data_IF_987022688901
#
_entry.id   IF_987022688901
#
_cell.length_a   1.000
_cell.length_b   1.000
_cell.length_c   1.000
_cell.angle_alpha   90.00
_cell.angle_beta   90.00
_cell.angle_gamma   90.00
#
_symmetry.space_group_name_H-M   'P 1'
#
loop_
_entity.id
_entity.type
_entity.pdbx_description
1 polymer ?
#
# COMPACT_ATOMS: atom_id res chain seq x y z
N UNK A 1 1.90 -11.71 -71.25
CA UNK A 1 2.18 -12.75 -69.82
C UNK A 1 2.87 -11.51 -68.57
N UNK A 2 2.22 -11.42 -67.72
CA UNK A 2 2.57 -10.72 -66.72
C UNK A 2 3.61 -11.44 -65.66
N UNK A 3 4.15 -11.27 -64.70
CA UNK A 3 4.71 -11.78 -63.92
C UNK A 3 5.30 -10.99 -62.51
N UNK A 4 4.47 -11.15 -61.43
CA UNK A 4 4.75 -9.98 -60.47
C UNK A 4 5.80 -10.55 -59.53
N UNK A 5 6.54 -9.91 -59.28
CA UNK A 5 7.63 -10.62 -58.62
C UNK A 5 7.11 -9.92 -57.44
N UNK A 6 6.79 -10.93 -56.25
CA UNK A 6 6.18 -10.46 -54.78
C UNK A 6 7.31 -10.09 -54.23
N UNK A 7 7.38 -8.98 -53.66
CA UNK A 7 8.53 -8.39 -52.59
C UNK A 7 7.70 -9.21 -51.37
N UNK A 8 9.11 -10.02 -50.09
CA UNK A 8 8.55 -10.34 -49.47
C UNK A 8 8.89 -9.40 -48.53
N UNK A 9 7.55 -9.23 -47.45
CA UNK A 9 7.59 -7.80 -46.69
C UNK A 9 8.95 -7.60 -45.54
N UNK A 10 9.78 -6.76 -45.81
CA UNK A 10 10.47 -6.68 -44.39
C UNK A 10 10.68 -6.78 -43.20
N UNK A 11 10.58 -8.14 -42.54
CA UNK A 11 10.55 -8.23 -40.92
C UNK A 11 11.10 -7.26 -40.47
N UNK A 12 10.49 -6.42 -39.64
CA UNK A 12 10.27 -5.67 -38.12
C UNK A 12 11.56 -6.01 -37.30
N UNK A 13 12.75 -5.70 -36.61
CA UNK A 13 13.66 -6.14 -35.98
C UNK A 13 12.99 -6.63 -34.88
N UNK A 14 12.92 -8.04 -34.41
CA UNK A 14 12.58 -8.24 -33.01
C UNK A 14 13.14 -7.86 -32.18
N UNK A 15 12.67 -6.94 -31.56
CA UNK A 15 13.05 -6.08 -30.03
C UNK A 15 13.74 -7.28 -29.11
N UNK A 16 15.13 -7.61 -29.45
CA UNK A 16 15.45 -8.95 -28.19
C UNK A 16 15.79 -7.59 -26.64
N UNK A 17 15.43 -8.19 -25.91
CA UNK A 17 15.44 -7.90 -24.80
C UNK A 17 16.63 -8.29 -24.34
N UNK A 18 17.35 -7.20 -23.40
CA UNK A 18 18.71 -7.23 -22.39
C UNK A 18 18.81 -8.57 -21.92
N UNK A 19 17.93 -9.37 -21.99
CA UNK A 19 18.21 -10.76 -20.95
C UNK A 19 17.98 -11.96 -21.97
N UNK A 20 17.73 -11.59 -23.12
CA UNK A 20 17.29 -12.65 -24.71
C UNK A 20 18.85 -12.92 -24.42
N UNK A 21 19.32 -13.88 -24.41
CA UNK A 21 20.47 -14.00 -24.89
C UNK A 21 20.41 -15.08 -25.45
N UNK A 22 19.65 -15.98 -25.62
CA UNK A 22 19.75 -17.65 -26.16
C UNK A 22 19.43 -17.58 -27.88
N UNK A 23 19.49 -16.24 -28.44
CA UNK A 23 19.52 -16.09 -29.95
C UNK A 23 20.91 -15.97 -30.31
N UNK A 24 21.77 -16.16 -29.69
CA UNK A 24 23.65 -16.71 -29.75
C UNK A 24 23.63 -17.88 -29.23
N UNK A 25 23.55 -18.74 -28.99
CA UNK A 25 23.95 -19.93 -28.67
C UNK A 25 23.67 -21.20 -29.80
N UNK A 26 24.96 -21.11 -30.24
CA UNK A 26 24.95 -22.22 -31.20
C UNK A 26 25.21 -23.97 -30.46
N UNK A 27 24.43 -24.68 -31.63
CA UNK A 27 24.33 -25.67 -30.97
C UNK A 27 23.37 -26.53 -30.28
N UNK A 28 22.45 -25.63 -29.67
CA UNK A 28 21.14 -25.98 -28.96
C UNK A 28 19.91 -26.04 -30.21
N UNK A 29 19.12 -26.91 -29.73
CA UNK A 29 17.74 -27.05 -30.43
C UNK A 29 16.98 -26.10 -29.85
N UNK A 30 15.89 -26.18 -31.03
CA UNK A 30 15.14 -24.83 -30.35
C UNK A 30 14.59 -25.58 -28.93
N UNK A 31 14.08 -26.73 -28.45
CA UNK A 31 13.30 -26.71 -26.91
C UNK A 31 14.63 -26.39 -25.95
N UNK A 32 15.74 -26.91 -25.96
CA UNK A 32 16.85 -26.70 -25.19
C UNK A 32 17.05 -25.09 -24.85
N UNK A 33 17.17 -23.84 -26.23
CA UNK A 33 17.19 -22.96 -25.74
C UNK A 33 15.94 -22.44 -25.27
N UNK A 34 14.42 -22.43 -25.60
CA UNK A 34 13.64 -22.11 -24.79
C UNK A 34 13.69 -22.85 -23.10
N UNK A 35 13.92 -24.20 -22.77
CA UNK A 35 14.28 -24.53 -21.59
C UNK A 35 15.15 -23.75 -21.05
N UNK A 36 16.31 -23.29 -21.28
CA UNK A 36 17.32 -22.42 -21.16
C UNK A 36 16.82 -21.33 -20.43
N UNK A 37 16.30 -20.48 -21.19
CA UNK A 37 15.50 -18.89 -21.39
C UNK A 37 14.78 -18.82 -19.89
N UNK A 38 13.88 -20.38 -20.27
CA UNK A 38 12.48 -20.50 -18.81
C UNK A 38 13.40 -20.32 -17.50
N UNK A 39 14.55 -21.39 -17.25
CA UNK A 39 15.09 -21.48 -16.44
C UNK A 39 15.89 -19.78 -15.61
N UNK A 40 16.46 -19.46 -16.95
CA UNK A 40 16.96 -18.23 -16.50
C UNK A 40 16.28 -17.24 -16.24
N UNK A 41 15.15 -16.85 -16.67
CA UNK A 41 14.17 -15.89 -16.29
C UNK A 41 13.75 -16.47 -14.97
N UNK A 42 13.42 -17.60 -14.44
CA UNK A 42 12.76 -18.38 -13.38
C UNK A 42 13.97 -17.78 -11.96
N UNK A 43 14.94 -17.92 -12.44
CA UNK A 43 16.33 -17.70 -11.58
C UNK A 43 16.43 -15.88 -11.39
N UNK A 44 16.06 -15.58 -12.28
CA UNK A 44 15.95 -13.83 -12.70
C UNK A 44 14.91 -13.19 -11.58
N UNK A 45 13.73 -14.20 -11.81
CA UNK A 45 12.40 -13.47 -11.29
C UNK A 45 12.52 -14.11 -9.67
N UNK A 46 13.12 -14.89 -9.15
CA UNK A 46 13.20 -15.42 -7.61
C UNK A 46 14.42 -14.30 -6.90
N UNK A 47 15.20 -13.70 -7.92
CA UNK A 47 16.17 -12.62 -7.25
C UNK A 47 15.60 -11.27 -7.01
N UNK A 48 14.95 -11.04 -7.92
CA UNK A 48 14.35 -10.12 -8.28
C UNK A 48 13.16 -9.82 -7.22
N UNK A 49 12.35 -10.91 -6.82
CA UNK A 49 11.40 -10.62 -5.40
C UNK A 49 11.98 -10.84 -4.04
N UNK A 50 13.41 -11.52 -3.59
CA UNK A 50 14.43 -11.59 -3.12
C UNK A 50 14.76 -9.94 -2.85
N UNK A 51 14.62 -9.22 -3.84
CA UNK A 51 15.33 -8.02 -3.73
C UNK A 51 14.11 -7.20 -3.38
N UNK A 52 12.64 -7.63 -3.58
CA UNK A 52 11.90 -6.60 -2.82
C UNK A 52 11.78 -7.19 -1.57
N UNK A 53 11.98 -7.95 -1.07
CA UNK A 53 11.87 -8.35 -0.11
C UNK A 53 13.00 -7.60 1.19
N UNK A 54 13.98 -7.25 0.41
CA UNK A 54 15.53 -6.94 1.03
C UNK A 54 14.87 -5.25 1.39
N UNK A 55 14.44 -4.67 0.32
CA UNK A 55 13.44 -3.30 0.35
C UNK A 55 12.70 -3.02 0.94
N UNK A 56 11.52 -3.98 1.24
CA UNK A 56 10.77 -3.94 1.94
C UNK A 56 11.16 -4.01 3.44
N UNK A 57 12.24 -5.00 3.69
CA UNK A 57 12.39 -5.22 5.29
C UNK A 57 13.31 -3.52 5.75
N UNK A 58 13.88 -2.94 4.89
CA UNK A 58 14.55 -2.01 5.40
C UNK A 58 13.83 -0.90 5.44
N UNK A 59 12.94 -0.27 4.25
CA UNK A 59 11.78 0.96 4.73
C UNK A 59 10.44 0.78 5.41
N UNK A 60 10.28 -0.43 5.39
CA UNK A 60 9.02 -0.63 6.09
C UNK A 60 8.92 -1.81 7.03
N UNK A 61 9.66 -1.94 8.29
CA UNK A 61 10.22 -2.97 9.16
C UNK A 61 8.69 -3.43 9.76
N UNK A 62 7.49 -2.98 10.17
CA UNK A 62 6.41 -3.09 10.87
C UNK A 62 5.71 -3.90 9.67
N UNK A 63 5.56 -3.09 8.36
CA UNK A 63 5.11 -3.88 6.71
C UNK A 63 5.35 -5.33 6.96
N UNK A 64 6.95 -5.43 6.68
CA UNK A 64 7.96 -6.28 6.48
C UNK A 64 7.34 -7.52 7.84
N UNK A 65 7.54 -7.21 8.70
CA UNK A 65 7.25 -8.18 9.65
C UNK A 65 5.34 -8.95 9.51
N UNK A 66 4.67 -7.92 9.34
CA UNK A 66 3.23 -8.28 9.43
C UNK A 66 3.60 -9.81 7.86
N UNK A 67 4.13 -9.05 6.73
CA UNK A 67 4.32 -9.73 5.41
C UNK A 67 4.60 -11.41 5.80
N UNK A 68 5.76 -11.39 6.73
CA UNK A 68 6.09 -12.72 7.09
C UNK A 68 4.94 -13.95 7.24
N UNK A 69 3.69 -13.88 7.78
CA UNK A 69 2.55 -14.50 7.59
C UNK A 69 1.47 -15.06 6.85
N UNK A 70 2.37 -13.98 6.10
CA UNK A 70 1.78 -14.76 4.08
C UNK A 70 2.41 -15.80 3.70
N UNK A 71 1.02 -16.54 3.12
CA UNK A 71 2.05 -17.69 2.10
C UNK A 71 2.92 -16.92 0.96
N UNK A 72 4.60 -17.72 0.86
CA UNK A 72 5.13 -17.29 0.47
C UNK A 72 5.12 -16.09 -1.09
N UNK A 73 3.67 -17.22 -2.32
CA UNK A 73 3.39 -16.53 -3.20
C UNK A 73 2.77 -14.90 -3.05
N UNK A 74 1.88 -14.52 -2.70
CA UNK A 74 1.36 -13.63 -1.95
C UNK A 74 2.48 -12.36 -1.28
N UNK A 75 2.95 -12.92 -0.10
CA UNK A 75 4.35 -11.96 0.33
C UNK A 75 4.51 -11.40 -0.75
N UNK A 76 5.30 -12.31 -2.24
CA UNK A 76 6.01 -11.86 -2.59
C UNK A 76 5.88 -11.39 -3.62
N UNK A 77 4.40 -11.22 -4.16
CA UNK A 77 3.92 -10.15 -4.75
C UNK A 77 3.59 -8.48 -3.94
N UNK A 78 3.30 -8.75 -2.68
CA UNK A 78 3.14 -7.95 -1.81
C UNK A 78 4.10 -6.75 -1.85
N UNK A 79 5.16 -7.82 -1.59
CA UNK A 79 7.00 -6.96 -1.60
C UNK A 79 7.23 -5.85 -3.24
N UNK A 80 6.77 -7.14 -3.83
CA UNK A 80 6.71 -6.23 -5.31
C UNK A 80 6.04 -4.51 -5.84
N UNK A 81 4.49 -4.94 -5.42
CA UNK A 81 3.76 -3.77 -5.12
C UNK A 81 4.35 -2.53 -4.41
N UNK A 82 4.75 -2.88 -3.28
CA UNK A 82 5.10 -2.11 -2.22
C UNK A 82 6.77 -1.61 -2.31
N UNK A 83 7.44 -2.42 -3.47
CA UNK A 83 8.43 -1.79 -3.80
C UNK A 83 7.95 -0.99 -4.83
N UNK A 84 7.05 -1.24 -5.99
CA UNK A 84 7.08 -0.12 -6.50
C UNK A 84 6.13 1.04 -6.26
N UNK A 85 5.38 1.19 -5.00
CA UNK A 85 4.89 1.78 -4.83
C UNK A 85 5.87 3.45 -3.70
N UNK A 86 7.23 2.40 -3.18
CA UNK A 86 7.88 3.16 -2.55
C UNK A 86 9.20 3.94 -3.95
N UNK A 87 8.98 3.02 -5.15
CA UNK A 87 9.97 4.33 -5.86
C UNK A 87 9.39 5.49 -6.85
N UNK A 88 8.19 5.36 -6.47
CA UNK A 88 7.55 5.89 -7.03
C UNK A 88 7.57 7.09 -6.02
N UNK A 89 7.06 7.00 -4.84
CA UNK A 89 6.91 8.09 -3.63
C UNK A 89 8.32 8.40 -3.07
N UNK A 90 9.72 7.80 -3.67
CA UNK A 90 11.54 8.62 -4.19
C UNK A 90 11.58 9.44 -5.04
N UNK A 91 10.47 9.25 -5.80
CA UNK A 91 10.81 9.98 -7.40
C UNK A 91 10.05 11.95 -7.09
N UNK A 92 9.59 11.59 -5.63
CA UNK A 92 8.65 13.08 -4.87
C UNK A 92 9.57 13.46 -3.92
N UNK A 93 10.00 12.45 -3.55
CA UNK A 93 10.93 12.90 -1.73
C UNK A 93 12.17 12.88 -2.01
N UNK A 94 13.29 12.82 -3.26
CA UNK A 94 14.42 12.86 -3.16
C UNK A 94 15.35 14.46 -2.95
N UNK A 95 16.45 13.77 -2.01
CA UNK A 95 16.89 15.34 -1.76
C UNK A 95 17.40 16.62 -2.30
N UNK A 96 16.91 16.17 -3.81
CA UNK A 96 17.15 17.43 -4.78
C UNK A 96 16.11 17.91 -5.41
N UNK A 97 15.12 17.25 -4.93
CA UNK A 97 13.42 18.18 -5.60
C UNK A 97 13.12 19.36 -5.46
N UNK A 98 14.23 19.93 -4.52
CA UNK A 98 14.33 21.70 -4.07
C UNK A 98 14.29 22.61 -5.96
N UNK A 99 14.90 22.23 -6.60
CA UNK A 99 15.10 22.92 -7.78
C UNK A 99 14.15 22.09 -9.27
N UNK A 100 13.07 22.96 -10.00
CA UNK A 100 12.40 22.24 -10.91
C UNK A 100 11.29 21.43 -11.15
N UNK A 101 10.11 21.99 -10.97
CA UNK A 101 8.88 21.14 -11.50
C UNK A 101 8.84 20.51 -12.50
N UNK A 102 9.22 21.27 -13.63
CA UNK A 102 9.35 20.71 -14.80
C UNK A 102 9.66 19.31 -15.32
N UNK A 103 11.15 19.46 -14.40
CA UNK A 103 11.65 17.97 -14.53
C UNK A 103 11.20 16.95 -13.64
N UNK A 104 10.50 17.05 -12.32
CA UNK A 104 9.61 16.44 -11.99
C UNK A 104 8.42 15.75 -12.56
N UNK A 105 7.69 16.54 -13.31
CA UNK A 105 6.28 16.49 -14.20
C UNK A 105 6.58 15.42 -15.20
N UNK A 106 8.19 15.29 -16.03
CA UNK A 106 8.78 14.51 -16.64
C UNK A 106 8.89 13.50 -16.55
N UNK A 107 9.45 13.24 -15.23
CA UNK A 107 10.01 12.05 -14.46
C UNK A 107 8.87 11.00 -14.43
N UNK A 108 7.77 11.70 -13.86
CA UNK A 108 6.06 11.32 -13.78
C UNK A 108 5.63 10.74 -14.78
N UNK A 109 6.10 11.37 -15.58
CA UNK A 109 5.43 10.90 -17.23
C UNK A 109 6.07 9.91 -17.90
N UNK A 110 7.46 9.75 -17.75
CA UNK A 110 8.53 8.93 -18.22
C UNK A 110 7.97 7.40 -17.19
N UNK A 111 7.80 7.81 -16.12
CA UNK A 111 7.30 6.45 -14.55
C UNK A 111 5.84 5.63 -15.38
N UNK A 112 4.82 7.04 -15.66
CA UNK A 112 3.56 6.36 -16.15
C UNK A 112 4.14 5.74 -17.73
N UNK A 113 4.74 6.02 -18.41
CA UNK A 113 4.87 5.46 -19.43
C UNK A 113 5.64 4.02 -19.24
N UNK A 114 6.61 4.11 -18.15
CA UNK A 114 6.91 2.55 -17.67
C UNK A 114 5.90 1.36 -17.30
N UNK A 115 5.06 1.93 -16.58
CA UNK A 115 3.95 1.41 -15.97
C UNK A 115 3.31 0.30 -17.01
N UNK A 116 3.04 1.38 -17.98
CA UNK A 116 2.18 0.68 -19.49
C UNK A 116 3.41 -0.33 -19.75
N UNK A 117 4.12 -0.21 -20.15
CA UNK A 117 5.57 -1.51 -20.17
C UNK A 117 5.16 -2.41 -19.47
N UNK A 118 5.41 -2.22 -18.05
CA UNK A 118 5.36 -3.34 -17.71
C UNK A 118 3.65 -4.08 -17.70
N UNK A 119 2.59 -3.31 -17.84
CA UNK A 119 1.59 -4.19 -17.63
C UNK A 119 1.51 -4.52 -19.33
N UNK A 120 2.54 -4.26 -20.25
CA UNK A 120 2.07 -4.95 -21.52
C UNK A 120 3.30 -6.01 -21.41
N UNK A 121 3.76 -6.14 -20.85
CA UNK A 121 5.18 -7.50 -20.00
C UNK A 121 6.13 -7.39 -20.53
N UNK A 122 6.33 -5.72 -20.69
CA UNK A 122 7.62 -5.62 -21.13
C UNK A 122 8.62 -4.49 -20.18
N UNK A 123 9.19 -5.48 -18.44
CA UNK A 123 9.91 -4.80 -17.87
C UNK A 123 10.89 -4.53 -17.98
N UNK A 124 11.41 -3.36 -17.26
CA UNK A 124 12.40 -2.28 -17.96
C UNK A 124 13.76 -2.80 -16.85
N UNK A 125 13.62 -3.32 -15.71
CA UNK A 125 14.69 -3.56 -14.76
C UNK A 125 14.16 -5.17 -13.81
N UNK A 126 14.85 -5.79 -13.14
CA UNK A 126 14.65 -6.83 -12.03
C UNK A 126 13.05 -6.62 -11.42
N UNK A 127 12.57 -5.21 -10.50
CA UNK A 127 11.78 -4.94 -9.86
C UNK A 127 10.62 -4.88 -11.00
N UNK A 128 10.75 -4.27 -11.92
CA UNK A 128 10.13 -4.53 -13.00
C UNK A 128 9.20 -5.73 -13.71
N UNK A 129 10.58 -6.78 -13.30
CA UNK A 129 9.84 -8.44 -13.38
C UNK A 129 9.29 -8.52 -12.46
N UNK A 130 9.39 -8.61 -11.12
CA UNK A 130 8.62 -8.95 -10.09
C UNK A 130 7.21 -8.51 -10.16
N UNK A 131 7.40 -6.65 -10.92
CA UNK A 131 5.95 -6.37 -10.60
C UNK A 131 4.95 -6.98 -11.64
N UNK A 132 5.08 -7.23 -13.38
CA UNK A 132 4.99 -7.94 -14.15
C UNK A 132 4.94 -8.99 -14.16
N UNK A 133 5.12 -9.59 -13.43
CA UNK A 133 4.84 -11.59 -13.02
C UNK A 133 4.03 -11.25 -12.07
N UNK A 134 3.85 -10.57 -10.89
CA UNK A 134 2.43 -10.38 -10.24
C UNK A 134 1.05 -10.04 -10.48
N UNK A 135 1.47 -8.71 -11.70
CA UNK A 135 0.12 -8.43 -12.95
C UNK A 135 -0.65 -10.07 -13.28
N UNK A 136 0.48 -10.68 -14.01
CA UNK A 136 0.07 -11.69 -14.54
C UNK A 136 -0.31 -13.03 -14.11
N UNK A 137 0.12 -13.18 -12.29
CA UNK A 137 -0.45 -14.33 -11.80
C UNK A 137 -1.63 -13.92 -10.92
N UNK A 138 -1.87 -12.45 -10.89
CA UNK A 138 -3.06 -11.63 -9.97
C UNK A 138 -4.06 -10.58 -10.89
N UNK A 139 -5.27 -11.69 -12.07
CA UNK A 139 -5.99 -11.15 -12.88
C UNK A 139 -6.66 -10.09 -11.89
N UNK A 140 -6.93 -9.97 -11.16
CA UNK A 140 -7.85 -8.83 -10.15
C UNK A 140 -7.21 -7.83 -10.32
N UNK A 141 -5.36 -7.49 -10.13
CA UNK A 141 -4.87 -6.45 -10.42
C UNK A 141 -4.70 -5.48 -11.37
N UNK A 142 -5.52 -3.99 -11.09
CA UNK A 142 -5.97 -3.02 -12.47
C UNK A 142 -4.75 -2.63 -12.22
N UNK A 143 -4.51 -1.85 -13.01
CA UNK A 143 -3.46 -0.63 -13.67
C UNK A 143 -4.08 0.40 -12.79
N UNK A 144 -5.54 0.73 -12.72
CA UNK A 144 -5.95 2.17 -12.15
C UNK A 144 -5.44 3.03 -10.96
N UNK A 145 -5.50 1.61 -9.63
CA UNK A 145 -4.87 2.35 -8.54
C UNK A 145 -3.31 3.07 -8.90
N UNK A 146 -2.50 2.13 -9.81
CA UNK A 146 -1.00 2.79 -10.07
C UNK A 146 -1.39 3.63 -10.80
N UNK A 147 -1.99 3.98 -11.59
CA UNK A 147 -2.09 5.25 -12.07
C UNK A 147 -2.73 6.30 -11.51
N UNK A 148 -3.69 6.62 -10.10
CA UNK A 148 -4.11 7.04 -9.68
C UNK A 148 -2.99 7.45 -8.31
N UNK A 149 -2.24 6.52 -7.76
CA UNK A 149 -0.89 7.32 -7.13
C UNK A 149 0.05 8.12 -7.79
N UNK A 150 0.95 7.72 -9.08
CA UNK A 150 1.70 8.88 -9.88
C UNK A 150 0.44 10.27 -9.76
N UNK A 151 -0.75 9.93 -9.97
CA UNK A 151 -1.35 11.46 -10.06
C UNK A 151 -0.98 12.06 -8.69
N UNK A 152 -1.28 11.00 -7.42
CA UNK A 152 -1.45 11.63 -6.36
C UNK A 152 0.11 12.16 -6.04
N UNK A 153 1.32 11.59 -6.65
CA UNK A 153 2.27 12.62 -6.61
C UNK A 153 2.71 13.61 -6.98
N UNK A 154 1.81 14.14 -8.35
CA UNK A 154 1.46 15.12 -8.38
C UNK A 154 0.99 16.49 -8.12
N UNK A 155 0.04 16.04 -6.84
CA UNK A 155 -0.73 16.65 -6.26
C UNK A 155 0.00 17.86 -5.05
N UNK A 156 0.86 16.77 -4.51
CA UNK A 156 2.22 17.13 -3.86
C UNK A 156 3.10 18.02 -4.45
N UNK A 157 3.46 18.23 -6.22
CA UNK A 157 4.04 19.34 -6.11
C UNK A 157 3.32 20.66 -6.64
N UNK A 158 2.50 20.49 -6.99
CA UNK A 158 1.40 22.18 -6.99
C UNK A 158 0.73 22.39 -5.80
N UNK A 159 0.21 21.82 -4.97
CA UNK A 159 0.22 22.18 -3.46
C UNK A 159 -0.01 20.93 -2.43
N UNK A 160 1.20 21.46 -1.45
CA UNK A 160 1.11 20.35 -0.22
C UNK A 160 0.35 21.39 0.80
N UNK A 161 -0.57 22.09 0.54
CA UNK A 161 -2.06 22.73 0.94
C UNK A 161 -2.98 22.65 0.78
N UNK A 162 -4.14 21.96 1.56
CA UNK A 162 -5.79 20.88 1.49
C UNK A 162 -6.60 22.39 1.74
N UNK A 163 -7.49 22.46 1.23
CA UNK A 163 -8.34 23.72 1.53
C UNK A 163 -9.66 23.24 2.74
N UNK A 164 -9.56 21.52 2.27
CA UNK A 164 -11.40 21.14 2.66
C UNK A 164 -10.33 19.83 2.98
N UNK A 165 -11.00 18.96 4.12
CA UNK A 165 -10.96 17.70 4.32
C UNK A 165 -11.34 16.54 2.70
N UNK A 166 -12.61 17.18 2.07
CA UNK A 166 -12.31 16.28 0.97
C UNK A 166 -11.46 16.10 0.06
N UNK A 167 -10.62 17.89 0.08
CA UNK A 167 -9.24 17.82 -0.76
C UNK A 167 -8.33 16.60 -0.19
N UNK A 168 -7.94 16.71 1.48
CA UNK A 168 -6.91 16.33 2.01
C UNK A 168 -7.35 14.12 1.30
N UNK A 169 -8.86 14.53 1.57
CA UNK A 169 -9.22 12.47 1.45
C UNK A 169 -9.15 12.38 0.03
N UNK A 170 -8.86 13.03 -1.32
CA UNK A 170 -8.91 12.62 -2.55
C UNK A 170 -6.94 12.71 -2.15
N UNK A 171 -6.59 13.38 -1.63
CA UNK A 171 -4.81 13.37 -1.71
C UNK A 171 -4.55 11.92 -1.07
N UNK A 172 -5.00 11.16 -0.13
CA UNK A 172 -4.89 10.27 1.03
C UNK A 172 -5.66 8.99 0.16
N UNK A 173 -6.36 8.73 -0.12
CA UNK A 173 -6.80 8.24 -1.27
C UNK A 173 -5.75 7.88 -2.72
N UNK A 174 -5.25 8.63 -3.18
CA UNK A 174 -4.50 8.57 -4.28
C UNK A 174 -2.72 7.97 -3.60
N UNK A 175 -2.60 8.40 -2.69
CA UNK A 175 -1.49 8.10 -2.17
C UNK A 175 -1.04 6.84 -1.32
N UNK A 176 -2.26 6.38 -0.71
CA UNK A 176 -2.56 5.33 0.57
C UNK A 176 -3.65 4.48 -0.19
N UNK A 177 -4.78 5.39 -0.19
CA UNK A 177 -5.91 4.44 -0.21
C UNK A 177 -5.77 3.27 -1.73
N UNK A 178 -5.69 3.87 -2.99
CA UNK A 178 -4.83 2.92 -4.28
C UNK A 178 -4.14 1.75 -3.49
N UNK A 179 -2.71 1.61 -2.82
CA UNK A 179 -2.45 0.96 -2.08
C UNK A 179 -3.42 -0.48 -1.44
N UNK A 180 -4.21 -0.23 -0.81
CA UNK A 180 -4.77 -0.93 -0.32
C UNK A 180 -5.79 -1.67 -1.48
N UNK A 181 -6.45 -1.00 -2.66
CA UNK A 181 -6.82 -1.65 -3.69
C UNK A 181 -5.70 -2.52 -5.05
N UNK A 182 -4.56 -2.01 -4.50
CA UNK A 182 -3.24 -3.16 -5.35
C UNK A 182 -3.02 -4.26 -4.48
N UNK A 183 -3.37 -3.99 -3.27
CA UNK A 183 -3.29 -5.40 -2.09
C UNK A 183 -4.26 -6.15 -2.11
N UNK A 184 -5.54 -5.68 -2.29
CA UNK A 184 -6.54 -6.73 -2.03
C UNK A 184 -7.03 -8.04 -3.07
N UNK A 185 -6.75 -7.97 -4.41
CA UNK A 185 -6.77 -9.09 -5.49
C UNK A 185 -5.24 -9.85 -4.68
N UNK A 186 -4.63 -9.78 -4.42
CA UNK A 186 -3.40 -10.44 -3.98
C UNK A 186 -3.63 -11.11 -2.53
N UNK A 187 -3.96 -10.46 -1.80
CA UNK A 187 -4.93 -10.62 -0.18
C UNK A 187 -6.08 -12.15 -0.41
N UNK A 188 -6.58 -11.76 -1.33
CA UNK A 188 -7.87 -12.12 -1.50
C UNK A 188 -9.04 -11.97 -0.55
N UNK A 189 -10.08 -12.56 -0.91
CA UNK A 189 -11.35 -12.93 -0.29
C UNK A 189 -12.08 -14.04 0.16
N UNK A 190 -12.37 -14.14 1.61
CA UNK A 190 -13.08 -15.58 2.20
C UNK A 190 -14.55 -15.60 1.44
N UNK A 191 -14.61 -16.89 0.62
CA UNK A 191 -15.76 -16.72 -0.31
C UNK A 191 -17.10 -17.21 0.83
N UNK A 192 -16.95 -17.76 2.04
CA UNK A 192 -17.64 -17.49 2.91
C UNK A 192 -18.17 -16.17 3.73
N UNK A 193 -17.47 -15.85 3.58
CA UNK A 193 -17.91 -14.00 4.19
C UNK A 193 -17.99 -13.26 3.75
N UNK A 194 -17.41 -13.26 2.33
CA UNK A 194 -17.52 -11.83 0.96
C UNK A 194 -17.71 -12.33 -0.09
N UNK A 195 -18.55 -12.21 -0.80
CA UNK A 195 -18.97 -13.01 -2.09
C UNK A 195 -18.28 -12.24 -3.40
N UNK A 196 -17.69 -11.21 -2.77
CA UNK A 196 -16.74 -10.47 -4.07
C UNK A 196 -15.62 -9.73 -3.81
N UNK A 197 -14.29 -9.07 -4.16
CA UNK A 197 -13.34 -7.85 -3.40
C UNK A 197 -14.25 -6.93 -3.30
N UNK A 198 -15.41 -6.47 -4.17
CA UNK A 198 -16.44 -5.45 -4.21
C UNK A 198 -16.97 -5.26 -2.90
N UNK A 199 -17.03 -6.12 -1.97
CA UNK A 199 -18.02 -5.99 -0.70
C UNK A 199 -16.47 -5.95 0.42
N UNK A 200 -14.87 -6.29 0.12
CA UNK A 200 -13.64 -5.44 0.32
C UNK A 200 -12.91 -4.23 0.58
N UNK A 201 -13.77 -3.75 -0.91
CA UNK A 201 -13.26 -2.20 -1.20
C UNK A 201 -13.22 -1.12 -0.46
N UNK A 202 -14.31 -1.07 0.47
CA UNK A 202 -14.44 -0.03 1.40
C UNK A 202 -12.94 -0.58 2.63
N UNK A 203 -13.34 -0.81 2.68
CA UNK A 203 -12.73 -1.42 4.29
C UNK A 203 -10.88 -1.50 3.68
N UNK A 204 -10.83 -1.54 2.50
CA UNK A 204 -9.42 -1.72 1.56
C UNK A 204 -8.71 -0.12 2.03
N UNK A 205 -9.51 0.83 1.37
CA UNK A 205 -10.00 2.31 0.75
C UNK A 205 -9.42 2.80 2.34
N UNK A 206 -10.43 2.41 3.54
CA UNK A 206 -10.49 3.00 4.50
C UNK A 206 -8.91 2.51 5.42
N UNK A 207 -8.26 1.39 5.37
CA UNK A 207 -7.13 1.35 5.88
C UNK A 207 -6.42 1.93 5.23
N UNK A 208 -5.83 2.16 4.28
CA UNK A 208 -4.99 2.89 3.52
C UNK A 208 -5.04 4.05 3.98
N UNK A 209 -6.63 4.72 4.00
CA UNK A 209 -6.67 6.28 4.17
C UNK A 209 -6.11 6.42 6.11
N UNK A 210 -6.35 5.64 6.37
CA UNK A 210 -6.12 5.49 8.02
C UNK A 210 -4.81 5.43 8.26
N UNK A 211 -3.91 4.84 7.59
CA UNK A 211 -2.97 4.54 7.68
C UNK A 211 -2.24 6.26 6.99
N UNK A 212 -2.26 6.44 6.43
CA UNK A 212 -2.01 8.12 5.61
C UNK A 212 -1.99 8.95 6.38
N UNK A 213 -3.24 9.11 7.16
CA UNK A 213 -3.58 10.29 7.77
C UNK A 213 -3.02 10.18 9.32
N UNK A 214 -2.61 8.75 9.62
CA UNK A 214 -1.44 8.19 10.61
C UNK A 214 -0.02 9.12 10.55
N UNK A 215 0.15 9.17 9.25
CA UNK A 215 1.37 9.68 8.93
C UNK A 215 1.64 11.20 9.37
N UNK A 216 0.51 11.47 8.54
CA UNK A 216 0.17 12.78 8.30
C UNK A 216 0.38 13.51 10.28
N UNK A 217 -0.58 12.80 10.80
CA UNK A 217 -0.62 13.32 12.18
C UNK A 217 1.07 13.12 12.73
N UNK A 218 1.49 12.19 12.55
CA UNK A 218 3.22 11.83 13.24
C UNK A 218 4.24 12.80 13.06
N UNK A 219 3.89 13.38 11.64
CA UNK A 219 5.27 14.10 10.78
C UNK A 219 4.59 15.27 10.74
N UNK A 220 3.85 16.12 11.48
CA UNK A 220 3.64 17.54 11.25
C UNK A 220 4.26 18.34 11.51
N UNK A 221 5.58 17.96 12.17
CA UNK A 221 6.57 18.74 12.30
C UNK A 221 7.77 18.31 11.26
N UNK A 222 8.02 17.54 10.79
CA UNK A 222 9.11 17.15 9.36
C UNK A 222 8.33 17.83 8.31
N UNK A 223 7.11 17.56 7.99
CA UNK A 223 6.35 18.12 7.36
C UNK A 223 6.43 19.96 6.79
N UNK A 224 6.24 20.34 8.18
CA UNK A 224 6.11 22.38 8.30
C UNK A 224 7.55 22.09 8.26
N UNK A 225 9.15 21.65 8.74
CA UNK A 225 10.26 22.05 8.12
C UNK A 225 10.45 22.33 6.53
N UNK A 226 9.49 21.00 5.86
CA UNK A 226 9.71 21.47 4.43
C UNK A 226 8.73 21.74 3.74
N UNK A 227 7.74 23.33 4.48
CA UNK A 227 7.26 24.00 3.84
C UNK A 227 5.63 23.02 3.50
N UNK A 228 5.42 22.16 4.02
CA UNK A 228 4.47 21.08 3.90
C UNK A 228 2.85 21.42 4.67
N UNK A 229 1.94 21.55 4.42
CA UNK A 229 0.80 21.59 5.77
C UNK A 229 -0.26 20.98 4.91
N UNK A 230 -0.59 19.65 5.70
CA UNK A 230 -1.53 18.74 5.30
C UNK A 230 -2.76 19.47 5.86
N UNK A 231 -2.87 19.48 7.17
CA UNK A 231 -4.05 19.69 8.35
C UNK A 231 -4.77 20.60 7.51
N UNK A 232 -5.79 20.14 6.73
CA UNK A 232 -7.05 21.02 6.44
C UNK A 232 -6.60 22.55 6.82
N UNK A 233 -7.26 23.77 5.70
CA UNK A 233 -7.01 25.13 6.18
C UNK A 233 -8.55 25.34 6.96
N UNK A 234 -9.57 24.58 6.08
CA UNK A 234 -10.85 24.96 6.96
C UNK A 234 -10.72 24.99 8.05
N UNK A 235 -10.47 23.64 8.83
CA UNK A 235 -10.23 23.36 10.28
C UNK A 235 -9.30 24.03 10.81
N UNK A 236 -8.26 24.13 10.84
CA UNK A 236 -7.39 25.07 11.15
C UNK A 236 -7.96 26.68 11.59
N UNK A 237 -8.51 26.80 10.52
CA UNK A 237 -9.14 28.07 10.77
C UNK A 237 -10.43 28.00 11.55
N UNK A 238 -11.15 26.84 11.68
CA UNK A 238 -12.43 26.21 12.74
C UNK A 238 -11.65 26.35 13.98
N UNK A 239 -10.83 25.86 14.62
CA UNK A 239 -10.05 25.73 15.91
C UNK A 239 -9.36 26.82 15.95
N UNK A 240 -9.29 27.85 15.28
CA UNK A 240 -8.33 29.27 15.34
C UNK A 240 -6.60 28.69 15.43
N UNK A 241 -6.41 28.01 14.55
CA UNK A 241 -5.12 27.73 14.71
C UNK A 241 -4.21 28.14 13.62
N UNK A 242 -3.20 28.97 13.58
CA UNK A 242 -2.82 29.38 12.07
C UNK A 242 -1.60 28.89 11.49
N UNK A 243 -1.11 28.78 10.35
CA UNK A 243 -0.10 28.30 9.77
C UNK A 243 1.32 29.39 10.86
N UNK A 244 1.42 30.18 10.88
CA UNK A 244 2.21 30.82 11.48
C UNK A 244 2.58 30.46 12.98
N UNK A 245 1.63 29.81 13.64
CA UNK A 245 1.31 29.20 15.48
C UNK A 245 2.22 27.69 14.30
N UNK A 246 1.48 27.06 13.40
CA UNK A 246 2.38 25.47 13.31
C UNK A 246 3.65 25.64 12.97
N UNK A 247 4.19 26.71 12.20
CA UNK A 247 5.58 26.95 11.47
C UNK A 247 6.41 27.15 12.41
N UNK A 248 5.74 28.04 13.42
CA UNK A 248 6.55 28.15 14.72
C UNK A 248 6.58 27.28 16.31
N UNK A 249 6.15 26.21 15.49
CA UNK A 249 6.07 24.63 16.44
C UNK A 249 4.84 25.17 17.62
N UNK A 250 4.18 25.32 18.14
CA UNK A 250 3.58 26.37 18.75
C UNK A 250 2.47 25.23 19.16
N UNK A 251 2.52 24.26 20.35
CA UNK A 251 1.37 23.61 20.93
C UNK A 251 0.72 24.15 21.97
N UNK A 252 -0.41 24.77 21.88
CA UNK A 252 -1.40 25.25 22.30
C UNK A 252 -2.62 24.68 22.55
N UNK A 253 -3.81 25.32 23.38
CA UNK A 253 -5.05 24.33 23.75
C UNK A 253 -5.91 24.04 22.38
N UNK A 254 -5.36 25.15 21.65
CA UNK A 254 -6.82 24.98 19.76
C UNK A 254 -5.79 24.02 19.50
N UNK A 255 -4.25 23.84 18.95
CA UNK A 255 -3.92 23.03 17.99
C UNK A 255 -3.97 21.51 18.60
N UNK A 256 -4.08 21.30 20.76
CA UNK A 256 -4.53 20.17 21.12
C UNK A 256 -5.64 19.54 20.32
N UNK A 257 -6.72 20.58 20.48
CA UNK A 257 -8.19 20.44 19.66
C UNK A 257 -8.15 19.82 18.71
N UNK A 258 -7.80 20.86 17.58
CA UNK A 258 -7.68 20.32 16.62
C UNK A 258 -6.69 18.61 16.16
N UNK A 259 -6.03 18.30 16.51
CA UNK A 259 -5.46 17.01 16.81
C UNK A 259 -6.09 15.86 17.39
N UNK A 260 -6.96 16.70 18.59
CA UNK A 260 -7.95 15.13 18.82
C UNK A 260 -8.93 14.89 17.96
N UNK A 261 -9.25 16.06 17.08
CA UNK A 261 -10.38 15.81 16.27
C UNK A 261 -9.74 15.07 14.94
N UNK A 262 -8.88 15.30 14.73
CA UNK A 262 -8.33 14.89 13.49
C UNK A 262 -8.28 13.28 14.33
N UNK A 263 -7.30 12.90 15.29
CA UNK A 263 -7.34 11.41 15.47
C UNK A 263 -8.58 10.93 15.75
N UNK A 264 -9.70 11.66 16.61
CA UNK A 264 -10.82 10.65 16.42
C UNK A 264 -11.62 10.41 14.62
N UNK A 265 -11.47 11.25 13.84
CA UNK A 265 -11.56 11.14 12.21
C UNK A 265 -10.81 9.91 11.87
N UNK A 266 -9.53 9.71 12.27
CA UNK A 266 -8.35 8.49 12.33
C UNK A 266 -8.89 7.21 12.42
N UNK A 267 -9.02 7.51 14.20
CA UNK A 267 -10.14 5.84 14.62
C UNK A 267 -11.39 5.49 13.85
N UNK A 268 -11.95 6.48 13.25
CA UNK A 268 -13.15 6.12 12.80
C UNK A 268 -13.29 5.61 11.53
N UNK A 269 -11.66 5.94 10.39
CA UNK A 269 -11.48 4.84 9.50
C UNK A 269 -10.98 3.71 9.69
N UNK A 270 -9.66 3.60 10.86
CA UNK A 270 -9.64 2.22 11.41
C UNK A 270 -10.95 0.88 11.93
N UNK A 271 -12.08 1.78 12.65
CA UNK A 271 -12.89 0.92 12.41
C UNK A 271 -13.70 0.23 11.66
N UNK A 272 -13.80 1.53 10.23
CA UNK A 272 -14.41 0.85 9.17
C UNK A 272 -13.40 0.13 8.44
N UNK A 273 -11.99 -0.08 8.19
CA UNK A 273 -11.09 -1.02 8.09
C UNK A 273 -11.49 -2.31 8.93
N UNK A 274 -10.97 -2.43 10.01
CA UNK A 274 -11.27 -3.65 10.80
C UNK A 274 -12.56 -4.63 10.44
N UNK A 275 -13.67 -3.64 10.10
CA UNK A 275 -14.80 -4.53 9.68
C UNK A 275 -14.20 -5.33 8.32
N UNK A 276 -13.32 -4.97 7.64
CA UNK A 276 -13.15 -5.50 6.43
C UNK A 276 -12.26 -7.32 6.50
N UNK A 277 -11.61 -7.39 7.72
CA UNK A 277 -10.79 -7.84 8.25
C UNK A 277 -11.27 -9.41 8.20
N UNK A 278 -12.46 -9.78 8.51
CA UNK A 278 -13.24 -11.03 8.75
C UNK A 278 -13.65 -11.34 7.19
N UNK A 279 -13.49 -10.50 6.02
CA UNK A 279 -13.92 -10.68 4.60
C UNK A 279 -12.61 -10.91 4.22
N UNK A 280 -11.35 -10.65 4.56
CA UNK A 280 -9.79 -11.40 3.87
C UNK A 280 -9.86 -12.81 3.95
N UNK A 281 -9.23 -13.30 2.83
CA UNK A 281 -8.93 -14.74 3.28
C UNK A 281 -7.90 -15.03 4.28
N UNK A 282 -8.27 -16.37 4.91
CA UNK A 282 -7.84 -16.71 6.37
C UNK A 282 -6.25 -16.29 6.31
N UNK A 283 -5.62 -16.66 5.06
CA UNK A 283 -3.87 -16.81 5.22
C UNK A 283 -3.34 -15.06 5.41
N UNK A 284 -4.59 -14.07 5.24
CA UNK A 284 -4.19 -12.35 4.82
C UNK A 284 -4.76 -11.98 6.11
N UNK A 285 -5.40 -12.24 7.19
CA UNK A 285 -6.33 -11.71 8.56
C UNK A 285 -5.47 -11.21 9.52
N UNK A 286 -4.38 -12.58 10.07
CA UNK A 286 -3.59 -11.74 10.61
C UNK A 286 -2.77 -10.64 10.38
N UNK A 287 -1.59 -10.74 9.39
CA UNK A 287 -1.13 -9.84 8.75
C UNK A 287 -1.77 -8.56 8.57
N UNK A 288 -2.93 -8.13 7.76
CA UNK A 288 -3.55 -7.19 8.00
C UNK A 288 -4.06 -7.00 9.32
N UNK A 289 -4.60 -7.61 10.00
CA UNK A 289 -5.15 -7.47 11.62
C UNK A 289 -3.71 -6.67 12.51
N UNK A 290 -2.42 -7.23 12.35
CA UNK A 290 -1.35 -7.16 12.93
C UNK A 290 -0.58 -5.49 12.45
N UNK A 291 -0.70 -5.35 11.25
CA UNK A 291 -0.17 -4.11 10.74
C UNK A 291 -1.32 -3.03 11.25
N UNK A 292 -2.80 -3.32 11.24
CA UNK A 292 -3.29 -2.22 11.44
C UNK A 292 -3.67 -1.81 13.25
N UNK A 293 -3.30 -2.97 13.71
CA UNK A 293 -3.30 -2.78 15.80
C UNK A 293 -1.97 -2.00 15.79
N UNK A 294 -0.82 -2.16 14.79
CA UNK A 294 0.35 -1.66 15.55
C UNK A 294 0.42 -0.30 14.94
N UNK A 295 -0.17 0.03 13.62
CA UNK A 295 -0.25 0.80 13.11
C UNK A 295 -1.01 2.51 14.21
N UNK A 296 -2.30 1.72 14.57
CA UNK A 296 -3.31 2.59 15.55
C UNK A 296 -2.42 2.89 16.90
N UNK A 297 -1.69 2.07 17.21
CA UNK A 297 -0.83 2.45 18.30
C UNK A 297 0.20 3.72 18.35
N UNK A 298 0.67 4.71 16.96
CA UNK A 298 0.65 5.43 17.24
C UNK A 298 0.09 6.96 17.14
N UNK A 299 -1.24 6.51 17.01
CA UNK A 299 -2.40 7.57 17.75
C UNK A 299 -1.91 7.77 18.93
N UNK A 300 -1.82 6.57 20.16
CA UNK A 300 -1.77 6.69 20.95
C UNK A 300 -0.58 6.95 21.61
N UNK A 301 0.24 7.23 20.92
CA UNK A 301 1.50 7.66 21.10
C UNK A 301 1.76 9.07 20.67
N UNK A 302 0.96 9.79 19.95
CA UNK A 302 0.65 11.07 19.89
C UNK A 302 -0.03 11.43 21.34
N UNK A 303 -0.66 10.76 21.82
CA UNK A 303 -1.81 11.44 22.88
C UNK A 303 -0.61 11.07 24.17
N UNK A 304 0.00 10.35 24.21
CA UNK A 304 1.08 9.91 25.20
C UNK A 304 2.28 11.05 25.28
N UNK A 305 2.55 12.10 24.49
CA UNK A 305 2.96 12.90 24.29
C UNK A 305 2.27 14.20 24.25
N UNK A 306 0.71 14.05 24.96
CA UNK A 306 0.25 15.38 24.90
C UNK A 306 0.40 16.49 23.74
N UNK A 307 -0.01 15.50 22.51
CA UNK A 307 -0.44 15.93 21.15
C UNK A 307 0.92 16.56 20.80
N UNK A 308 2.41 17.09 21.52
CA UNK A 308 3.51 17.30 20.81
C UNK A 308 4.45 16.27 19.58
N UNK A 309 4.16 16.04 18.31
CA UNK A 309 4.07 15.61 17.21
C UNK A 309 5.44 16.66 16.32
N UNK A 310 4.85 18.02 16.73
CA UNK A 310 6.25 18.53 16.22
C UNK A 310 8.16 18.53 16.94
N UNK A 311 8.03 18.12 18.54
CA UNK A 311 9.46 17.85 18.94
C UNK A 311 9.81 16.43 19.36
N UNK A 312 8.19 15.70 19.03
CA UNK A 312 8.66 14.29 19.75
C UNK A 312 7.78 13.33 18.89
N UNK A 313 8.66 13.03 17.75
CA UNK A 313 7.91 11.88 16.62
C UNK A 313 7.30 10.90 17.53
N UNK A 314 6.63 10.40 17.47
CA UNK A 314 5.20 9.50 17.84
C UNK A 314 5.98 8.39 17.56
N UNK A 315 6.34 7.11 18.30
CA UNK A 315 6.59 5.63 17.71
C UNK A 315 6.18 4.39 18.68
N UNK A 316 5.71 3.83 18.11
CA UNK A 316 5.65 2.09 18.58
C UNK A 316 7.11 1.55 18.95
N UNK A 317 7.33 1.19 20.76
CA UNK A 317 8.63 0.58 20.32
C UNK A 317 8.73 -0.93 20.34
N UNK A 318 9.70 -1.48 20.38
CA UNK A 318 9.67 -3.14 19.55
C UNK A 318 8.96 -3.94 20.45
N UNK A 319 9.03 -3.63 21.98
CA UNK A 319 8.11 -4.17 22.81
C UNK A 319 6.77 -4.22 23.04
N UNK A 320 6.08 -2.96 22.41
CA UNK A 320 4.87 -2.75 22.22
C UNK A 320 4.38 -3.50 21.33
N UNK A 321 5.23 -3.85 19.67
CA UNK A 321 5.24 -4.16 18.65
C UNK A 321 4.85 -5.89 18.83
N UNK A 322 6.09 -6.39 19.27
CA UNK A 322 5.99 -7.60 19.83
C UNK A 322 4.83 -8.30 20.60
N UNK A 323 4.02 -7.17 21.81
CA UNK A 323 2.63 -7.65 22.47
C UNK A 323 1.27 -7.43 21.86
N UNK A 324 2.03 -6.49 20.69
CA UNK A 324 0.41 -6.47 19.66
C UNK A 324 0.49 -7.79 19.29
N UNK A 325 0.66 -8.40 18.38
CA UNK A 325 0.75 -9.86 18.27
C UNK A 325 0.03 -10.71 18.47
N UNK A 326 0.18 -10.90 19.79
CA UNK A 326 -0.51 -12.08 20.35
C UNK A 326 -2.11 -11.55 20.47
N UNK A 327 -2.51 -10.12 20.39
CA UNK A 327 -3.02 -9.33 20.76
C UNK A 327 -4.16 -9.74 19.39
N UNK A 328 -3.26 -9.46 18.29
CA UNK A 328 -3.84 -9.58 17.47
C UNK A 328 -4.10 -10.78 16.55
N UNK A 329 -3.59 -12.13 17.00
CA UNK A 329 -3.65 -13.45 17.18
C UNK A 329 -4.77 -13.55 17.60
N UNK A 330 -5.04 -12.92 18.85
CA UNK A 330 -6.73 -13.58 20.02
C UNK A 330 -8.03 -12.92 18.87
N UNK A 331 -7.69 -11.81 18.44
CA UNK A 331 -8.69 -10.91 17.26
C UNK A 331 -9.30 -11.65 16.35
N UNK A 332 -8.29 -12.30 15.55
CA UNK A 332 -8.65 -12.72 14.30
C UNK A 332 -9.10 -14.34 14.68
N UNK A 333 -9.14 -15.31 15.88
CA UNK A 333 -9.73 -16.55 16.61
C UNK A 333 -10.97 -15.66 16.66
N UNK A 334 -11.33 -14.98 17.52
CA UNK A 334 -13.07 -14.25 18.20
C UNK A 334 -13.61 -14.27 16.65
N UNK A 335 -13.08 -13.74 15.52
CA UNK A 335 -13.49 -13.33 14.30
C UNK A 335 -13.91 -14.47 13.33
N UNK A 336 -12.83 -15.66 13.64
CA UNK A 336 -13.24 -17.11 12.93
C UNK A 336 -14.21 -18.03 13.82
N UNK A 337 -14.62 -17.49 15.07
CA UNK A 337 -15.45 -18.10 16.11
C UNK A 337 -15.16 -19.50 16.73
N UNK A 338 -13.37 -19.91 16.79
CA UNK A 338 -12.43 -21.04 16.99
C UNK A 338 -12.16 -21.39 18.35
N UNK A 339 -12.11 -19.56 19.18
CA UNK A 339 -12.03 -20.23 20.82
C UNK A 339 -13.40 -20.74 21.43
N UNK A 340 -14.11 -19.72 21.18
CA UNK A 340 -15.47 -19.47 22.50
C UNK A 340 -16.56 -20.90 21.41
N UNK A 341 -16.61 -21.14 20.30
CA UNK A 341 -17.39 -22.11 19.66
C UNK A 341 -16.48 -23.53 20.25
N UNK A 342 -15.56 -23.65 20.32
CA UNK A 342 -15.06 -25.00 20.64
C UNK A 342 -15.36 -25.43 22.48
N UNK A 343 -15.08 -24.39 23.33
CA UNK A 343 -15.45 -24.58 24.36
C UNK A 343 -16.58 -24.95 24.96
N UNK A 344 -17.31 -24.79 24.36
CA UNK A 344 -19.22 -24.74 24.65
C UNK A 344 -19.56 -24.99 23.14
N UNK A 345 -20.30 -26.72 23.53
CA UNK A 345 -20.78 -27.02 21.91
C UNK A 345 -22.43 -26.33 22.46
N UNK A 346 -22.72 -26.53 21.07
CA UNK A 346 -24.58 -25.94 21.04
C UNK A 346 -24.99 -25.90 22.11
N UNK A 347 -24.70 -25.08 22.73
CA UNK A 347 -26.18 -24.88 23.98
C UNK A 347 -27.54 -24.89 23.90
N UNK A 348 -28.58 -26.00 23.24
CA UNK A 348 -29.65 -25.83 23.10
C UNK A 348 -30.27 -24.81 24.00
N UNK A 349 -30.69 -23.24 22.92
CA UNK A 349 -31.63 -22.44 23.15
C UNK A 349 -32.74 -23.70 23.69
N UNK A 350 -33.17 -24.78 24.38
CA UNK A 350 -34.27 -25.29 24.42
C UNK A 350 -34.93 -24.23 25.61
N UNK A 351 -36.40 -23.70 26.03
CA UNK A 351 -37.42 -23.61 26.57
C UNK A 351 -36.78 -22.42 28.03
N UNK A 352 -37.24 -21.16 27.51
CA UNK A 352 -37.95 -20.32 27.95
C UNK A 352 -39.10 -19.68 27.54
N UNK A 353 -40.29 -20.24 27.80
CA UNK A 353 -41.33 -19.51 27.65
C UNK A 353 -41.34 -18.08 28.18
N UNK A 354 -41.85 -17.08 27.16
CA UNK A 354 -42.19 -15.90 27.84
C UNK A 354 -43.83 -16.15 28.59
N UNK A 355 -43.99 -15.47 30.06
CA UNK A 355 -45.11 -15.25 30.02
C UNK A 355 -45.96 -13.83 29.80
N UNK A 356 -46.81 -14.21 29.34
CA UNK A 356 -47.94 -13.21 28.34
C UNK A 356 -47.93 -11.95 29.89
N UNK A 357 -47.78 -10.89 29.37
CA UNK A 357 -48.43 -9.66 30.06
C UNK A 357 -48.12 -8.62 28.90
#
# INVERSE_FOLDING_TARGET
MGGSFLTLPQTTPKRVFPWDTTTGVIGLSHFERQVAFYRRRQRLLQQAYKECGRITSIFAKTFYLGTLFLPKRKRDAIWAVYVWCRRTDDLVDGPRVRQRDASLRQKLSEWESRLEQVWAGYPQDALDLALADTVRNYPGLRIDPFRDMIQGMLMDVDRARYETFDELYLYCYRVAGTVGLMALPILGVDPERCKSEAEAVESALALGIALQLTNILRDVGEDALRGRVYLPQEEMRYFGYTEDELFASVVNDRYQELIKFQIARVRAYYRTAECGIAKLHPSARLPIRASLDMYRQILDAIEENDFDNFHRRAYVSKLKKALTLPVSCLRVQETEGTWLGRLWGPFDRGFIQRPNV
#
